data_IF_226133692247
#
_entry.id   IF_226133692247
#
_cell.length_a   1.000
_cell.length_b   1.000
_cell.length_c   1.000
_cell.angle_alpha   90.00
_cell.angle_beta   90.00
_cell.angle_gamma   90.00
#
_symmetry.space_group_name_H-M   'P 1'
#
loop_
_entity.id
_entity.type
_entity.pdbx_description
1 polymer ?
#
# COMPACT_ATOMS: atom_id res chain seq x y z
N UNK A 1 -5.23 10.67 19.56
CA UNK A 1 -4.41 10.77 19.21
C UNK A 1 -3.83 10.22 17.93
N UNK A 2 -2.80 10.42 17.50
CA UNK A 2 -2.53 9.75 15.79
C UNK A 2 -1.55 8.43 15.79
N UNK A 3 -2.14 7.64 15.19
CA UNK A 3 -1.40 6.31 15.16
C UNK A 3 0.39 6.40 14.97
N UNK A 4 1.13 7.63 14.60
CA UNK A 4 2.39 7.49 14.74
C UNK A 4 2.97 8.29 16.10
N UNK A 5 1.68 9.19 17.13
CA UNK A 5 1.78 9.14 18.01
C UNK A 5 1.55 8.05 19.25
N UNK A 6 1.09 7.40 19.18
CA UNK A 6 0.95 5.76 19.70
C UNK A 6 2.23 4.91 19.49
N UNK A 7 2.84 5.21 18.63
CA UNK A 7 4.04 4.46 18.34
C UNK A 7 4.73 4.14 19.83
N UNK A 8 4.85 5.39 20.15
CA UNK A 8 5.69 5.89 21.11
C UNK A 8 5.02 5.62 22.47
N UNK A 9 3.93 5.20 22.95
CA UNK A 9 3.32 5.60 23.98
C UNK A 9 3.75 4.07 24.83
N UNK A 10 4.03 4.29 25.89
CA UNK A 10 4.91 3.69 27.02
C UNK A 10 2.95 2.56 27.91
N UNK A 11 1.94 3.44 27.00
CA UNK A 11 1.14 2.40 27.64
C UNK A 11 0.59 0.91 26.88
N UNK A 12 1.28 0.91 25.64
CA UNK A 12 1.35 -0.02 24.50
C UNK A 12 2.55 -1.10 24.73
N UNK A 13 1.92 -1.90 24.33
CA UNK A 13 2.95 -3.16 24.50
C UNK A 13 4.33 -3.03 23.75
N UNK A 14 5.39 -3.58 23.69
CA UNK A 14 6.37 -3.38 22.59
C UNK A 14 5.95 -4.47 21.49
N UNK A 15 5.15 -5.08 21.05
CA UNK A 15 4.92 -5.82 19.92
C UNK A 15 3.43 -6.08 19.98
N UNK A 16 2.87 -6.60 18.94
CA UNK A 16 1.87 -6.62 18.64
C UNK A 16 1.56 -8.04 18.21
N UNK A 17 0.60 -9.13 18.15
CA UNK A 17 0.16 -9.84 16.94
C UNK A 17 -0.19 -10.04 16.13
N UNK A 18 -1.21 -8.72 16.09
CA UNK A 18 -1.91 -8.80 14.92
C UNK A 18 -2.55 -6.81 14.61
N UNK A 19 -2.07 -6.60 13.83
CA UNK A 19 -2.80 -5.12 13.55
C UNK A 19 -4.04 -5.08 12.28
N UNK A 20 -4.98 -4.34 12.52
CA UNK A 20 -6.55 -4.12 11.62
C UNK A 20 -6.33 -3.07 11.12
N UNK A 21 -6.80 -2.44 10.17
CA UNK A 21 -6.84 -1.58 9.91
C UNK A 21 -8.14 -1.49 8.74
N UNK A 22 -9.22 -1.35 8.97
CA UNK A 22 -10.30 -1.49 8.09
C UNK A 22 -11.15 0.01 7.19
N UNK A 23 -11.62 -0.14 6.53
CA UNK A 23 -11.91 1.39 5.57
C UNK A 23 -11.20 2.45 6.21
N UNK A 24 -9.66 2.14 5.46
CA UNK A 24 -8.21 3.10 6.09
C UNK A 24 -8.00 4.00 4.88
N UNK A 25 -8.79 5.06 4.47
CA UNK A 25 -8.47 6.14 3.31
C UNK A 25 -6.95 6.86 3.70
N UNK A 26 -6.49 6.97 2.15
CA UNK A 26 -5.34 7.37 1.80
C UNK A 26 -3.91 7.10 2.53
N UNK A 27 -3.16 7.87 3.64
CA UNK A 27 -2.00 7.43 3.90
C UNK A 27 -2.48 6.68 5.66
N UNK A 28 -3.81 6.65 5.66
CA UNK A 28 -4.10 6.03 6.49
C UNK A 28 -3.71 3.79 7.30
N UNK A 29 -3.63 3.49 5.75
CA UNK A 29 -3.53 2.04 5.84
C UNK A 29 -1.97 1.90 5.87
N UNK A 30 -1.54 3.04 5.22
CA UNK A 30 0.31 3.08 5.36
C UNK A 30 0.55 2.90 6.73
N UNK A 31 0.00 4.41 7.47
CA UNK A 31 0.59 4.63 9.11
C UNK A 31 0.34 3.12 9.54
N UNK A 32 -0.70 2.43 9.35
CA UNK A 32 -1.18 1.07 10.07
C UNK A 32 -0.28 -0.29 9.58
N UNK A 33 0.46 -0.18 8.54
CA UNK A 33 1.49 -0.80 8.15
C UNK A 33 2.82 -0.41 8.99
N UNK A 34 3.19 0.96 8.76
CA UNK A 34 4.19 1.60 9.53
C UNK A 34 4.50 1.26 11.03
N UNK A 35 3.11 1.48 11.64
CA UNK A 35 2.88 0.86 13.28
C UNK A 35 3.23 -0.36 13.21
N UNK A 36 2.86 -1.21 12.40
CA UNK A 36 2.99 -2.73 12.37
C UNK A 36 4.27 -3.09 12.31
N UNK A 37 4.79 -2.62 11.33
CA UNK A 37 6.37 -2.89 11.09
C UNK A 37 7.54 -2.32 12.61
N UNK A 38 6.91 -1.07 13.14
CA UNK A 38 7.71 -0.44 14.49
C UNK A 38 7.41 -1.58 15.30
N UNK A 39 6.14 -1.87 15.65
CA UNK A 39 6.12 -2.96 16.55
C UNK A 39 5.55 -4.26 16.30
N UNK A 40 6.06 -4.69 15.60
CA UNK A 40 6.99 -6.14 15.14
C UNK A 40 5.70 -6.99 14.83
N UNK A 41 4.42 -6.81 14.33
CA UNK A 41 3.52 -7.63 14.31
C UNK A 41 3.86 -8.68 13.74
N UNK A 42 3.18 -9.89 14.09
CA UNK A 42 2.79 -11.29 13.66
C UNK A 42 2.09 -11.00 12.29
N UNK A 43 0.86 -10.52 12.26
CA UNK A 43 -0.37 -10.59 11.21
C UNK A 43 -0.48 -9.18 11.10
N UNK A 44 -0.62 -8.71 9.83
CA UNK A 44 -1.68 -7.08 9.36
C UNK A 44 -2.62 -7.57 8.42
N UNK A 45 -4.02 -7.48 8.81
CA UNK A 45 -5.03 -7.56 8.42
C UNK A 45 -5.96 -5.85 7.77
N UNK A 46 -5.85 -5.88 6.28
CA UNK A 46 -5.86 -4.55 6.27
C UNK A 46 -6.90 -4.43 5.07
N UNK A 47 -7.82 -3.64 4.69
CA UNK A 47 -8.87 -3.25 3.82
C UNK A 47 -8.69 -1.97 2.98
N UNK A 48 -7.95 -1.56 2.40
CA UNK A 48 -7.93 -0.42 1.81
C UNK A 48 -9.38 0.14 1.00
N UNK A 49 -9.29 1.54 1.34
CA UNK A 49 -10.96 1.87 1.02
C UNK A 49 -10.22 2.74 -0.66
N UNK A 50 -9.94 3.94 -0.35
CA UNK A 50 -9.64 4.76 -1.42
C UNK A 50 -7.92 5.05 -1.12
N UNK A 51 -7.58 5.65 -2.60
CA UNK A 51 -6.85 6.40 -2.44
C UNK A 51 -6.65 7.49 -3.73
N UNK A 52 -6.60 9.00 -3.06
CA UNK A 52 -7.25 10.08 -4.05
C UNK A 52 -6.03 11.09 -3.96
N UNK A 53 -5.02 10.75 -3.32
CA UNK A 53 -3.58 11.08 -3.67
C UNK A 53 -2.79 10.62 -4.72
N UNK A 54 -2.55 9.52 -4.57
CA UNK A 54 -2.05 9.02 -5.56
C UNK A 54 -1.95 9.24 -7.32
N UNK A 55 -3.33 8.98 -7.17
CA UNK A 55 -5.03 9.43 -8.62
C UNK A 55 -4.46 11.07 -9.03
N UNK A 56 -4.01 12.38 -8.01
CA UNK A 56 -3.77 13.42 -8.25
C UNK A 56 -2.29 13.14 -8.87
N UNK A 57 -1.30 12.09 -8.42
CA UNK A 57 -0.17 12.47 -8.54
C UNK A 57 0.34 12.09 -10.08
N UNK A 58 -0.54 10.97 -10.48
CA UNK A 58 -0.73 10.58 -11.67
C UNK A 58 -1.84 11.22 -12.70
N UNK A 59 -2.03 12.42 -12.61
CA UNK A 59 -2.22 13.03 -13.48
C UNK A 59 -1.36 14.30 -13.63
N UNK A 60 -0.92 14.61 -12.74
CA UNK A 60 0.09 16.06 -12.65
C UNK A 60 1.10 15.62 -13.11
N UNK A 61 1.77 14.29 -12.73
CA UNK A 61 3.15 13.49 -13.16
C UNK A 61 2.09 13.09 -14.76
N UNK A 62 2.23 13.68 -15.99
CA UNK A 62 1.60 13.31 -16.97
C UNK A 62 2.69 12.00 -17.52
N UNK A 63 2.18 10.54 -17.06
CA UNK A 63 2.91 9.49 -17.27
C UNK A 63 3.23 9.47 -18.33
N UNK A 64 4.70 10.28 -18.85
CA UNK A 64 5.34 10.70 -19.98
C UNK A 64 5.82 9.51 -21.27
N UNK A 65 6.01 8.28 -20.54
CA UNK A 65 6.14 6.73 -21.08
C UNK A 65 5.13 6.29 -21.46
N UNK A 66 3.84 6.16 -20.38
CA UNK A 66 3.03 4.97 -20.62
C UNK A 66 1.55 5.68 -21.76
N UNK A 67 2.11 6.91 -21.72
CA UNK A 67 1.33 7.98 -23.00
C UNK A 67 1.55 7.23 -24.15
N UNK A 68 2.79 6.74 -23.98
CA UNK A 68 3.12 6.53 -25.78
C UNK A 68 2.93 5.10 -26.03
N UNK A 69 2.48 4.30 -25.61
CA UNK A 69 1.75 2.76 -25.86
C UNK A 69 0.23 2.89 -24.77
N UNK A 70 -0.82 1.46 -25.88
CA UNK A 70 -1.86 1.33 -25.65
C UNK A 70 -2.68 1.22 -23.82
N UNK A 71 -1.80 1.11 -23.36
CA UNK A 71 -1.92 1.54 -21.18
C UNK A 71 -2.26 2.22 -20.92
N UNK A 72 -1.97 3.85 -22.21
CA UNK A 72 -2.41 5.09 -21.82
C UNK A 72 -3.81 5.08 -21.51
N UNK A 73 -4.84 4.07 -21.96
CA UNK A 73 -6.03 4.52 -22.10
C UNK A 73 -6.83 3.62 -20.55
N UNK A 74 -6.21 3.25 -19.70
CA UNK A 74 -6.71 2.56 -18.44
C UNK A 74 -6.58 3.78 -18.10
N UNK A 75 -6.33 5.13 -18.09
CA UNK A 75 -5.89 6.33 -17.26
C UNK A 75 -6.53 7.43 -17.62
N UNK A 76 -7.25 7.36 -19.00
CA UNK A 76 -7.41 8.48 -20.12
C UNK A 76 -8.87 9.35 -18.74
N UNK A 77 -10.04 8.43 -18.26
CA UNK A 77 -10.91 9.38 -17.67
C UNK A 77 -10.40 9.18 -16.21
N UNK A 78 -11.26 9.94 -15.63
CA UNK A 78 -11.16 10.34 -14.31
C UNK A 78 -11.22 9.15 -13.17
N UNK A 79 -12.40 8.59 -13.53
CA UNK A 79 -12.69 7.21 -12.47
C UNK A 79 -11.93 6.37 -13.11
N UNK A 80 -11.28 5.95 -13.95
CA UNK A 80 -10.30 5.06 -14.35
C UNK A 80 -8.62 5.45 -13.20
N UNK A 81 -8.44 6.97 -13.51
CA UNK A 81 -7.10 7.10 -13.47
C UNK A 81 -7.34 6.81 -11.29
N UNK A 82 -8.62 7.26 -10.88
CA UNK A 82 -9.03 6.79 -9.14
C UNK A 82 -8.65 5.66 -9.33
N UNK A 83 -9.60 4.45 -9.51
CA UNK A 83 -9.48 2.73 -9.05
C UNK A 83 -7.68 2.37 -9.89
N UNK A 84 -7.60 2.56 -11.07
CA UNK A 84 -5.89 2.08 -10.92
C UNK A 84 -4.84 2.96 -10.14
N UNK A 85 -5.03 3.95 -10.01
CA UNK A 85 -4.26 4.47 -8.90
C UNK A 85 -4.99 3.85 -7.59
N UNK A 86 -5.84 3.71 -6.76
CA UNK A 86 -6.07 2.74 -5.73
C UNK A 86 -5.54 1.38 -5.51
N UNK A 87 -5.64 0.37 -7.41
CA UNK A 87 -4.95 -0.77 -7.25
C UNK A 87 -3.56 -0.32 -7.39
N UNK A 88 -2.77 0.42 -8.14
CA UNK A 88 -1.53 0.60 -7.92
C UNK A 88 -0.62 0.88 -6.57
N UNK A 89 -1.44 1.67 -6.01
CA UNK A 89 -0.92 2.12 -4.03
C UNK A 89 -0.87 0.74 -3.48
N UNK A 90 -2.20 -0.50 -3.60
CA UNK A 90 -1.93 -1.96 -2.87
C UNK A 90 -1.46 -2.58 -3.36
N UNK A 91 -0.75 -2.65 -4.95
CA UNK A 91 0.23 -3.62 -5.26
C UNK A 91 1.51 -2.88 -4.42
N UNK A 92 1.84 -1.57 -4.57
CA UNK A 92 2.95 -1.15 -3.91
C UNK A 92 3.35 -1.48 -2.66
N UNK A 93 2.03 -1.68 -1.57
CA UNK A 93 2.48 -1.89 -0.17
C UNK A 93 2.58 -3.19 -0.23
N UNK A 94 2.02 -4.03 -1.02
CA UNK A 94 2.19 -5.46 -0.73
C UNK A 94 3.84 -5.59 -1.06
N UNK A 95 4.23 -5.04 -2.11
CA UNK A 95 5.55 -5.46 -2.37
C UNK A 95 6.60 -4.81 -1.31
N UNK A 96 6.20 -3.96 -0.42
CA UNK A 96 6.93 -3.21 0.84
C UNK A 96 6.81 -4.25 1.93
N UNK A 97 5.79 -4.76 1.98
CA UNK A 97 5.10 -5.84 3.09
C UNK A 97 6.62 -7.53 3.13
N UNK A 98 6.49 -7.58 1.27
CA UNK A 98 6.98 -8.75 1.20
C UNK A 98 8.52 -8.43 1.47
N UNK A 99 9.23 -6.88 0.89
CA UNK A 99 10.05 -6.71 0.92
C UNK A 99 11.12 -6.99 2.57
N UNK A 100 10.01 -6.51 3.12
CA UNK A 100 10.07 -6.68 4.92
C UNK A 100 10.47 -7.78 5.33
N UNK A 101 10.22 -9.07 4.83
CA UNK A 101 9.64 -9.98 5.08
C UNK A 101 8.54 -10.74 5.66
N UNK A 102 7.22 -10.45 4.92
CA UNK A 102 5.83 -11.04 5.24
C UNK A 102 5.62 -11.53 4.13
N UNK A 103 4.86 -12.71 4.12
CA UNK A 103 4.39 -13.24 3.14
C UNK A 103 2.96 -12.59 3.41
N UNK A 104 2.61 -12.59 2.25
CA UNK A 104 1.50 -11.85 1.37
C UNK A 104 0.15 -12.41 0.78
N UNK A 105 -1.19 -12.42 0.72
CA UNK A 105 -2.24 -12.96 0.47
C UNK A 105 -3.02 -11.60 0.14
N UNK A 106 -3.45 -11.56 -1.16
CA UNK A 106 -4.60 -10.29 -1.36
C UNK A 106 -5.67 -11.43 -1.57
N UNK A 107 -7.06 -11.35 -1.37
CA UNK A 107 -8.07 -11.81 -1.41
C UNK A 107 -9.16 -11.23 -1.09
N UNK A 108 -10.59 -11.26 -1.18
CA UNK A 108 -12.52 -10.93 -0.67
C UNK A 108 -12.16 -11.01 0.61
N UNK A 109 -12.78 -9.35 1.18
CA UNK A 109 -13.29 -9.29 2.24
C UNK A 109 -14.83 -10.07 2.88
N UNK A 110 -15.17 -9.47 1.49
CA UNK A 110 -16.81 -10.41 1.50
C UNK A 110 -17.56 -10.29 0.46
N UNK A 111 -18.34 -11.01 -0.37
CA UNK A 111 -18.99 -11.46 -1.56
C UNK A 111 -19.04 -9.56 -2.17
N UNK A 112 -19.03 -10.03 -3.72
CA UNK A 112 -19.02 -8.71 -4.68
C UNK A 112 -20.29 -8.27 -3.91
N UNK A 113 -21.31 -9.02 -4.43
CA UNK A 113 -23.09 -7.94 -3.95
C UNK A 113 -23.04 -7.33 -2.75
N UNK A 114 -22.06 -7.58 -1.97
CA UNK A 114 -21.61 -6.57 -0.71
C UNK A 114 -20.69 -5.30 -0.34
N UNK A 115 -19.72 -5.34 -1.25
CA UNK A 115 -18.73 -3.80 -1.31
C UNK A 115 -18.23 -4.05 -2.92
N UNK A 116 -18.24 -2.84 -3.49
CA UNK A 116 -16.90 -3.01 -4.27
C UNK A 116 -15.55 -1.95 -4.18
N UNK A 117 -15.47 -2.38 -3.05
CA UNK A 117 -13.92 -2.02 -2.30
C UNK A 117 -13.93 -3.32 -1.14
N UNK A 118 -13.23 -4.11 -2.25
CA UNK A 118 -13.68 -5.70 -1.01
C UNK A 118 -11.80 -6.18 -1.28
N UNK A 119 -11.03 -5.46 -1.33
CA UNK A 119 -9.59 -6.10 -1.48
C UNK A 119 -8.94 -5.92 -0.14
N UNK A 120 -8.82 -7.45 0.69
CA UNK A 120 -8.33 -7.83 2.08
C UNK A 120 -7.15 -8.44 1.74
N UNK A 121 -5.94 -7.53 2.29
CA UNK A 121 -4.58 -7.67 2.21
C UNK A 121 -4.34 -8.76 4.05
N UNK A 122 -3.76 -9.57 4.08
CA UNK A 122 -3.49 -10.13 4.82
C UNK A 122 -1.68 -10.73 4.62
N UNK A 123 -1.10 -9.94 5.56
CA UNK A 123 0.69 -9.94 5.81
C UNK A 123 0.81 -11.17 6.90
N UNK A 124 1.93 -11.89 6.67
CA UNK A 124 2.13 -12.65 7.65
C UNK A 124 3.83 -12.69 8.01
N UNK A 125 4.19 -12.70 9.02
CA UNK A 125 5.61 -12.13 9.22
C UNK A 125 6.22 -13.59 9.08
N UNK A 126 7.42 -13.67 8.16
CA UNK A 126 7.77 -14.98 8.15
C UNK A 126 9.57 -14.83 8.17
N UNK A 127 10.06 -13.53 8.37
CA UNK A 127 10.87 -13.06 8.15
C UNK A 127 11.94 -13.14 7.08
N UNK A 128 11.49 -13.97 6.10
CA UNK A 128 12.25 -13.96 4.32
C UNK A 128 11.92 -13.23 4.02
N UNK A 129 12.84 -12.07 3.91
CA UNK A 129 13.04 -10.41 3.24
C UNK A 129 13.06 -10.85 1.36
N UNK A 130 12.36 -10.35 0.97
CA UNK A 130 12.47 -10.44 -0.68
C UNK A 130 12.79 -9.51 -1.43
N UNK A 131 14.35 -9.53 -1.69
CA UNK A 131 14.68 -8.50 -2.70
C UNK A 131 14.40 -8.19 -3.36
N UNK A 132 14.03 -9.30 -4.76
CA UNK A 132 12.85 -8.76 -5.97
C UNK A 132 11.96 -8.00 -5.55
N UNK A 133 10.90 -8.18 -4.38
CA UNK A 133 9.71 -7.49 -3.95
C UNK A 133 10.70 -6.12 -3.86
N UNK A 134 11.36 -5.84 -3.50
CA UNK A 134 12.12 -4.31 -3.16
C UNK A 134 12.28 -3.51 -4.64
N UNK A 135 13.00 -4.01 -5.69
CA UNK A 135 13.39 -3.79 -6.93
C UNK A 135 12.44 -3.94 -7.55
N UNK A 136 11.07 -4.19 -7.56
CA UNK A 136 9.89 -4.73 -8.14
C UNK A 136 9.76 -3.03 -7.96
N UNK A 137 9.28 -2.75 -6.82
CA UNK A 137 8.78 -1.62 -6.12
C UNK A 137 8.89 -0.66 -6.66
N UNK A 138 10.56 -0.43 -7.02
CA UNK A 138 11.39 0.83 -7.13
C UNK A 138 11.56 0.86 -9.06
N UNK A 139 11.12 -0.50 -9.30
CA UNK A 139 10.67 -0.64 -10.90
C UNK A 139 9.59 0.49 -10.81
N UNK A 140 8.38 -0.15 -9.91
CA UNK A 140 6.88 0.12 -10.57
C UNK A 140 7.18 1.67 -10.51
N UNK A 141 7.52 2.41 -9.14
CA UNK A 141 7.54 3.67 -9.15
C UNK A 141 8.36 4.48 -9.81
N UNK A 142 9.64 4.53 -10.29
CA UNK A 142 10.20 4.98 -11.95
C UNK A 142 9.28 4.93 -12.68
N UNK A 143 8.48 3.54 -13.28
CA UNK A 143 7.83 3.62 -14.49
C UNK A 143 6.30 4.23 -14.18
N UNK A 144 6.04 4.85 -13.32
CA UNK A 144 4.73 5.74 -13.03
C UNK A 144 5.22 6.75 -12.97
N UNK A 145 6.59 7.48 -12.89
CA UNK A 145 7.11 9.01 -12.06
C UNK A 145 6.67 9.15 -10.90
N UNK A 146 6.89 7.99 -9.99
CA UNK A 146 6.72 8.19 -8.28
C UNK A 146 7.59 7.75 -7.75
N UNK A 147 8.67 8.17 -8.28
CA UNK A 147 9.98 8.00 -7.07
C UNK A 147 10.41 8.76 -5.59
N UNK A 148 9.36 9.72 -5.95
CA UNK A 148 9.32 10.87 -4.70
C UNK A 148 8.72 10.11 -3.43
N UNK A 149 7.98 9.13 -3.72
CA UNK A 149 7.15 7.96 -3.05
C UNK A 149 8.03 7.25 -2.11
N UNK A 150 9.12 7.11 -2.74
CA UNK A 150 10.39 5.95 -2.01
C UNK A 150 10.73 6.38 -0.65
N UNK A 151 10.84 7.45 -0.94
CA UNK A 151 11.62 8.56 0.96
C UNK A 151 10.03 8.36 1.40
N UNK A 152 9.03 8.75 1.06
CA UNK A 152 7.91 9.55 2.11
C UNK A 152 7.09 7.98 2.36
N UNK A 153 6.71 6.84 1.65
CA UNK A 153 6.60 6.22 1.85
C UNK A 153 6.61 4.64 2.16
N UNK A 154 7.86 4.43 1.91
CA UNK A 154 8.61 3.22 1.30
C UNK A 154 9.90 3.31 2.65
N UNK A 155 10.18 4.04 3.15
CA UNK A 155 11.66 4.31 3.84
C UNK A 155 12.49 3.55 4.44
N UNK A 156 12.32 1.83 4.52
CA UNK A 156 12.81 1.05 4.60
C UNK A 156 13.02 -0.11 3.85
N UNK A 157 13.16 0.56 2.47
CA UNK A 157 13.29 0.25 1.34
C UNK A 157 14.61 1.40 0.36
#
# INVERSE_FOLDING_TARGET
TSVAESVNSQALPERFDVVTALHACDTATDDAIDFGLQKHARYMVLVPCCQAELAANLRQNKVFDLKRTPLAELWRHPLHTREMGSQLTNVLRCLYLEALGYQVTVTELVGWEHSMKNELIIAKYTGQKKQSAADRLKALLTEFGLEALLKIRFSRI
#
